data_IF_650425197291
#
_entry.id   IF_650425197291
#
_cell.length_a   1.000
_cell.length_b   1.000
_cell.length_c   1.000
_cell.angle_alpha   90.00
_cell.angle_beta   90.00
_cell.angle_gamma   90.00
#
_symmetry.space_group_name_H-M   'P 1'
#
loop_
_entity.id
_entity.type
_entity.pdbx_description
1 polymer ?
#
# COMPACT_ATOMS: atom_id res chain seq x y z
N UNK A 1 13.72 -53.05 -12.38
CA UNK A 1 13.77 -51.52 -12.20
C UNK A 1 12.45 -51.08 -12.91
N UNK A 2 11.50 -50.18 -12.64
CA UNK A 2 10.55 -49.58 -13.28
C UNK A 2 10.42 -47.92 -12.98
N UNK A 3 10.55 -47.31 -13.48
CA UNK A 3 11.07 -45.79 -14.00
C UNK A 3 9.20 -45.36 -14.13
N UNK A 4 8.59 -45.08 -12.61
CA UNK A 4 7.29 -44.57 -12.71
C UNK A 4 7.74 -42.88 -13.40
N UNK A 5 6.74 -42.65 -14.50
CA UNK A 5 6.55 -41.37 -14.84
C UNK A 5 5.81 -40.92 -14.28
N UNK A 6 6.59 -40.11 -13.73
CA UNK A 6 5.60 -38.45 -13.42
C UNK A 6 5.15 -37.76 -14.23
N UNK A 7 3.36 -38.07 -14.76
CA UNK A 7 2.57 -37.87 -15.57
C UNK A 7 2.29 -36.02 -15.27
N UNK A 8 3.09 -35.54 -15.55
CA UNK A 8 2.23 -33.86 -15.51
C UNK A 8 1.36 -33.31 -15.95
N UNK A 9 0.27 -33.51 -15.56
CA UNK A 9 -0.89 -32.81 -16.23
C UNK A 9 -0.97 -31.19 -16.23
N UNK A 10 -0.54 -31.49 -17.29
CA UNK A 10 -0.83 -29.65 -17.79
C UNK A 10 -2.11 -29.35 -18.28
N UNK A 11 -2.75 -28.81 -16.76
CA UNK A 11 -4.54 -28.36 -17.00
C UNK A 11 -4.43 -26.79 -17.79
N UNK A 12 -4.16 -26.34 -18.74
CA UNK A 12 -4.41 -25.51 -19.41
C UNK A 12 -5.53 -25.40 -19.63
N UNK A 13 -6.07 -24.33 -18.95
CA UNK A 13 -7.77 -23.77 -18.68
C UNK A 13 -7.65 -22.94 -19.77
N UNK A 14 -8.62 -23.02 -20.58
CA UNK A 14 -9.08 -21.92 -21.64
C UNK A 14 -9.04 -20.71 -20.94
N UNK A 15 -8.65 -19.43 -21.95
CA UNK A 15 -8.68 -18.01 -20.88
C UNK A 15 -10.20 -17.66 -20.50
N UNK A 16 -10.71 -17.27 -19.16
CA UNK A 16 -11.94 -17.19 -19.24
C UNK A 16 -12.61 -16.35 -19.74
N UNK A 17 -13.38 -16.97 -20.87
CA UNK A 17 -14.30 -16.03 -21.08
C UNK A 17 -15.90 -15.25 -20.24
N UNK A 18 -16.36 -14.06 -20.64
CA UNK A 18 -17.86 -13.31 -19.70
C UNK A 18 -17.82 -14.31 -18.38
N UNK A 19 -17.18 -14.07 -17.17
CA UNK A 19 -17.23 -14.91 -16.19
C UNK A 19 -17.70 -13.85 -14.95
N UNK A 20 -18.62 -14.69 -14.11
CA UNK A 20 -19.11 -13.99 -12.70
C UNK A 20 -17.96 -14.14 -12.13
N UNK A 21 -17.30 -13.35 -11.37
CA UNK A 21 -16.06 -12.84 -10.10
C UNK A 21 -16.12 -12.35 -9.10
N UNK A 22 -16.62 -12.99 -8.37
CA UNK A 22 -16.69 -12.25 -6.67
C UNK A 22 -14.96 -11.80 -6.43
N UNK A 23 -14.85 -10.35 -5.44
CA UNK A 23 -13.81 -9.88 -5.16
C UNK A 23 -14.25 -9.66 -3.61
N UNK A 24 -13.43 -10.08 -2.44
CA UNK A 24 -13.59 -9.80 -1.23
C UNK A 24 -12.65 -8.62 -1.03
N UNK A 25 -13.47 -7.16 -0.56
CA UNK A 25 -12.51 -6.49 -0.14
C UNK A 25 -12.72 -4.82 -0.96
N UNK A 26 -13.00 -3.96 -0.88
CA UNK A 26 -13.15 -2.81 -1.89
C UNK A 26 -11.67 -2.15 -1.46
N UNK A 27 -10.65 -2.37 -0.70
CA UNK A 27 -9.60 -1.54 -0.72
C UNK A 27 -8.93 -1.35 -2.23
N UNK A 28 -7.78 -0.70 -2.02
CA UNK A 28 -7.30 -0.34 -3.22
C UNK A 28 -7.10 -1.18 -4.73
N UNK A 29 -6.76 -2.85 -3.66
CA UNK A 29 -6.31 -4.01 -4.67
C UNK A 29 -7.56 -4.34 -5.26
N UNK A 30 -8.30 -4.73 -4.41
CA UNK A 30 -9.77 -5.13 -4.85
C UNK A 30 -10.53 -4.41 -5.82
N UNK A 31 -10.72 -2.94 -5.46
CA UNK A 31 -11.61 -1.77 -6.42
C UNK A 31 -10.74 -1.66 -7.63
N UNK A 32 -9.04 -1.59 -7.68
CA UNK A 32 -8.52 -1.75 -9.11
C UNK A 32 -8.98 -2.67 -9.94
N UNK A 33 -8.35 -4.19 -8.95
CA UNK A 33 -9.16 -5.10 -9.87
C UNK A 33 -10.33 -5.31 -10.57
N UNK A 34 -11.82 -4.79 -9.96
CA UNK A 34 -13.61 -4.90 -10.06
C UNK A 34 -12.98 -3.92 -11.46
N UNK A 35 -12.68 -2.82 -11.62
CA UNK A 35 -13.05 -1.67 -12.53
C UNK A 35 -11.79 -2.81 -13.90
N UNK A 36 -10.66 -3.40 -13.72
CA UNK A 36 -10.17 -3.41 -14.28
C UNK A 36 -10.77 -5.19 -15.22
N UNK A 37 -11.16 -5.61 -14.23
CA UNK A 37 -11.84 -6.98 -14.61
C UNK A 37 -13.44 -6.57 -15.33
N UNK A 38 -13.65 -5.59 -15.17
CA UNK A 38 -15.11 -4.99 -15.82
C UNK A 38 -14.79 -4.56 -16.72
N UNK A 39 -13.75 -4.08 -17.10
CA UNK A 39 -13.33 -3.20 -18.64
C UNK A 39 -12.99 -4.42 -19.46
N UNK A 40 -12.82 -5.56 -18.76
CA UNK A 40 -12.58 -6.62 -20.04
C UNK A 40 -13.81 -7.80 -20.22
N UNK A 41 -14.91 -7.46 -19.78
CA UNK A 41 -16.48 -7.95 -19.91
C UNK A 41 -16.69 -8.73 -19.09
N UNK A 42 -15.64 -8.90 -17.84
CA UNK A 42 -16.63 -10.07 -16.79
C UNK A 42 -17.39 -9.33 -15.85
N UNK A 43 -18.41 -9.91 -15.11
CA UNK A 43 -19.60 -9.52 -14.34
C UNK A 43 -18.57 -10.10 -12.91
N UNK A 44 -18.40 -8.29 -12.05
CA UNK A 44 -17.88 -8.37 -11.23
C UNK A 44 -19.00 -8.29 -9.77
N UNK A 45 -18.85 -8.23 -9.11
CA UNK A 45 -19.00 -8.08 -7.18
C UNK A 45 -18.51 -7.95 -6.72
N UNK A 46 -18.27 -7.00 -5.65
CA UNK A 46 -17.17 -6.84 -4.78
C UNK A 46 -18.30 -6.63 -3.46
N UNK A 47 -17.80 -7.87 -2.22
CA UNK A 47 -18.07 -7.74 -0.90
C UNK A 47 -17.23 -7.15 -0.22
N UNK A 48 -17.70 -6.11 1.07
CA UNK A 48 -16.93 -5.58 2.16
C UNK A 48 -17.51 -5.77 2.98
N UNK A 49 -16.73 -5.99 3.81
CA UNK A 49 -17.20 -5.84 5.48
C UNK A 49 -17.38 -4.79 6.34
N UNK A 50 -17.27 -3.72 5.54
CA UNK A 50 -17.44 -2.27 6.29
C UNK A 50 -18.42 -1.29 4.91
N UNK A 51 -18.69 -0.15 4.93
CA UNK A 51 -18.97 1.17 4.32
C UNK A 51 -18.02 1.26 3.25
N UNK A 52 -18.13 1.36 2.00
CA UNK A 52 -17.05 1.47 0.58
C UNK A 52 -17.35 2.93 0.96
N UNK A 53 -15.64 3.84 0.97
CA UNK A 53 -14.32 3.39 1.31
C UNK A 53 -14.39 2.77 3.06
N UNK A 54 -14.11 1.72 3.27
CA UNK A 54 -14.12 1.48 4.59
C UNK A 54 -12.79 2.41 5.55
N UNK A 55 -13.01 2.76 6.46
CA UNK A 55 -12.15 3.82 7.05
C UNK A 55 -11.74 3.14 7.79
N UNK A 56 -11.21 1.91 8.07
CA UNK A 56 -10.33 1.12 8.73
C UNK A 56 -9.37 0.20 8.13
N UNK A 57 -10.35 0.30 6.55
CA UNK A 57 -8.59 -0.58 5.44
C UNK A 57 -7.43 0.40 5.42
N UNK A 58 -6.51 -0.12 4.91
CA UNK A 58 -4.91 0.27 4.97
C UNK A 58 -5.19 1.47 3.85
N UNK A 59 -5.84 1.62 2.58
CA UNK A 59 -6.29 2.16 2.16
C UNK A 59 -6.36 3.63 2.05
N UNK A 60 -7.08 3.48 3.64
CA UNK A 60 -8.09 5.19 4.16
C UNK A 60 -7.24 5.53 4.92
N UNK A 61 -6.76 6.46 4.34
CA UNK A 61 -6.24 7.71 5.70
C UNK A 61 -6.57 9.46 4.72
N UNK A 62 -6.15 10.09 5.38
CA UNK A 62 -5.96 11.75 4.58
C UNK A 62 -4.42 11.44 3.55
N UNK A 63 -3.82 10.77 3.62
CA UNK A 63 -2.94 10.81 2.49
C UNK A 63 -1.76 9.71 2.76
N UNK A 64 -1.03 9.19 1.35
CA UNK A 64 -0.61 8.29 1.57
C UNK A 64 0.82 8.73 0.58
N UNK A 65 1.94 8.00 0.76
CA UNK A 65 3.14 8.11 0.40
C UNK A 65 3.12 7.77 -1.48
N UNK A 66 3.40 8.31 -2.60
CA UNK A 66 3.74 8.16 -3.73
C UNK A 66 4.94 8.16 -4.21
N UNK A 67 5.66 7.58 -4.31
CA UNK A 67 7.43 7.57 -4.55
C UNK A 67 7.59 6.41 -5.24
N UNK A 68 8.82 6.29 -6.20
CA UNK A 68 9.46 5.35 -6.46
C UNK A 68 10.97 5.04 -5.73
N UNK A 69 11.40 5.58 -4.85
CA UNK A 69 12.64 5.07 -4.10
C UNK A 69 12.32 4.22 -3.15
N UNK A 70 13.00 2.96 -3.56
CA UNK A 70 13.13 1.65 -3.21
C UNK A 70 14.03 0.74 -2.59
N UNK A 71 15.37 1.92 -2.41
CA UNK A 71 16.73 1.33 -2.03
C UNK A 71 17.02 0.86 -3.48
N UNK A 72 17.65 -0.23 -3.01
CA UNK A 72 18.46 -1.28 -4.09
C UNK A 72 17.69 -1.65 -5.01
N UNK A 73 15.99 -2.18 -4.81
CA UNK A 73 14.94 -2.65 -5.26
C UNK A 73 14.64 -1.93 -6.93
N UNK A 74 15.49 -2.18 -7.96
CA UNK A 74 14.94 -1.30 -8.99
C UNK A 74 13.58 -2.06 -9.25
N UNK A 75 13.19 -3.36 -8.97
CA UNK A 75 11.80 -3.54 -9.66
C UNK A 75 10.53 -2.78 -9.44
N UNK A 76 10.83 -2.65 -8.17
CA UNK A 76 9.84 -1.65 -7.56
C UNK A 76 9.99 0.00 -8.11
N UNK A 77 10.77 0.55 -8.43
CA UNK A 77 11.09 1.53 -8.80
C UNK A 77 11.15 1.55 -10.17
N UNK A 78 10.96 0.78 -10.90
CA UNK A 78 10.40 0.74 -12.43
C UNK A 78 8.99 0.90 -12.14
N UNK A 79 8.33 -0.16 -11.29
CA UNK A 79 6.99 -0.45 -11.33
C UNK A 79 6.48 1.04 -10.76
N UNK A 80 6.88 1.64 -9.83
CA UNK A 80 6.06 2.67 -9.36
C UNK A 80 6.61 3.79 -10.02
N UNK A 81 7.40 3.84 -11.33
CA UNK A 81 7.55 4.85 -12.06
C UNK A 81 6.52 4.80 -13.42
N UNK A 82 6.15 3.45 -13.41
CA UNK A 82 4.33 3.71 -14.17
C UNK A 82 3.44 3.96 -13.60
N UNK A 83 3.02 3.19 -12.42
CA UNK A 83 2.28 4.03 -11.18
C UNK A 83 2.06 5.42 -11.21
N UNK A 84 3.46 6.14 -11.17
CA UNK A 84 2.93 7.77 -10.82
C UNK A 84 2.13 8.18 -12.74
N UNK A 85 2.78 7.54 -13.64
CA UNK A 85 2.50 8.50 -14.84
C UNK A 85 0.98 7.34 -14.20
N UNK A 86 0.41 6.80 -14.00
CA UNK A 86 -1.17 6.20 -13.80
C UNK A 86 -1.89 7.08 -13.03
N UNK A 87 -1.62 7.31 -11.58
CA UNK A 87 -1.49 8.82 -10.82
C UNK A 87 -1.95 10.11 -11.89
N UNK A 88 -0.97 10.51 -12.37
CA UNK A 88 -1.51 11.63 -13.42
C UNK A 88 -2.67 11.26 -14.28
N UNK A 89 -2.77 10.13 -15.06
CA UNK A 89 -3.86 10.05 -15.70
C UNK A 89 -5.43 9.96 -14.94
N UNK A 90 -5.39 9.34 -13.88
CA UNK A 90 -6.15 9.24 -12.85
C UNK A 90 -6.77 10.96 -11.87
N UNK A 91 -6.07 11.95 -12.09
CA UNK A 91 -5.83 13.19 -12.28
C UNK A 91 -6.90 13.73 -13.15
N UNK A 92 -6.45 13.70 -14.30
CA UNK A 92 -7.00 13.53 -15.67
C UNK A 92 -8.13 13.34 -15.52
N UNK A 93 -8.79 11.94 -15.18
CA UNK A 93 -9.81 11.48 -15.49
C UNK A 93 -10.62 11.74 -14.24
N UNK A 94 -10.79 12.03 -13.41
CA UNK A 94 -11.24 12.28 -12.18
C UNK A 94 -11.24 13.89 -12.14
N UNK A 95 -10.79 14.68 -13.14
CA UNK A 95 -11.35 15.95 -13.28
C UNK A 95 -10.67 16.92 -11.58
N UNK A 96 -9.65 16.06 -10.70
CA UNK A 96 -9.56 16.68 -9.23
C UNK A 96 -8.09 16.53 -9.01
N UNK A 97 -7.55 17.27 -8.29
CA UNK A 97 -6.08 16.48 -7.56
C UNK A 97 -5.92 14.88 -6.55
N UNK A 98 -6.22 14.13 -7.23
CA UNK A 98 -5.91 13.14 -5.93
C UNK A 98 -4.60 13.08 -5.83
N UNK A 99 -3.73 13.22 -6.27
CA UNK A 99 -2.24 12.98 -6.48
C UNK A 99 -1.46 14.52 -6.71
N UNK A 100 -0.71 14.48 -5.49
CA UNK A 100 -0.21 16.06 -5.60
C UNK A 100 1.10 15.94 -5.85
N UNK A 101 1.65 16.49 -6.76
CA UNK A 101 3.34 15.80 -7.18
C UNK A 101 4.11 17.14 -6.52
N UNK A 102 4.25 17.22 -5.05
CA UNK A 102 5.04 17.90 -4.02
C UNK A 102 6.18 17.50 -4.41
N UNK A 103 7.36 16.59 -4.68
CA UNK A 103 8.43 15.92 -4.28
C UNK A 103 8.02 15.53 -3.33
N UNK A 104 9.40 14.04 -3.06
CA UNK A 104 9.71 13.54 -2.05
C UNK A 104 11.13 14.12 -1.78
N UNK A 105 11.10 14.07 0.33
CA UNK A 105 12.19 14.49 0.24
C UNK A 105 12.79 13.54 1.46
N UNK A 106 14.12 12.93 0.86
CA UNK A 106 14.90 12.26 2.23
C UNK A 106 15.67 12.51 2.85
N UNK A 107 15.82 12.83 4.03
CA UNK A 107 16.95 13.55 5.24
C UNK A 107 17.64 12.30 5.91
N UNK A 108 18.76 12.94 5.83
CA UNK A 108 19.75 11.85 7.13
C UNK A 108 20.39 13.19 7.78
N UNK A 109 21.13 12.41 9.03
CA UNK A 109 22.13 13.39 9.88
C UNK A 109 23.05 13.26 9.41
N UNK A 110 24.19 12.29 8.76
CA UNK A 110 25.20 12.14 8.53
C UNK A 110 25.22 11.89 6.89
N UNK A 111 26.52 11.69 6.15
CA UNK A 111 26.40 11.41 4.82
C UNK A 111 25.61 9.98 4.72
N UNK A 112 25.56 10.12 3.85
CA UNK A 112 24.40 8.77 2.66
C UNK A 112 25.39 7.55 2.65
N UNK A 113 25.15 6.53 3.12
CA UNK A 113 26.88 5.50 2.81
C UNK A 113 26.20 4.40 2.22
N UNK A 114 26.90 3.60 1.16
CA UNK A 114 26.27 2.36 0.58
C UNK A 114 25.64 1.20 0.79
N UNK A 115 24.53 0.14 0.75
CA UNK A 115 23.58 -0.40 1.51
C UNK A 115 22.91 0.35 2.84
N UNK A 116 22.65 1.91 2.99
CA UNK A 116 21.30 2.74 3.20
C UNK A 116 20.28 2.39 2.34
N UNK A 117 19.07 2.66 2.92
CA UNK A 117 18.12 2.92 1.72
C UNK A 117 17.99 4.08 1.01
N UNK A 118 18.54 5.25 2.05
CA UNK A 118 18.67 6.39 1.20
C UNK A 118 19.65 6.91 0.23
N UNK A 119 20.86 6.17 0.13
CA UNK A 119 21.96 6.04 -0.81
C UNK A 119 21.39 5.40 -1.94
N UNK A 120 21.05 3.69 -1.47
CA UNK A 120 20.42 2.88 -2.70
C UNK A 120 19.46 3.36 -3.61
N UNK A 121 18.52 4.34 -2.89
CA UNK A 121 17.27 4.80 -3.72
C UNK A 121 17.72 5.63 -4.15
N UNK A 122 18.59 7.05 -4.18
CA UNK A 122 19.65 7.99 -5.07
C UNK A 122 20.19 7.44 -6.01
N UNK A 123 20.73 6.04 -6.06
CA UNK A 123 21.73 5.13 -6.98
C UNK A 123 21.16 4.83 -7.93
N UNK A 124 19.85 4.15 -7.28
CA UNK A 124 19.05 3.77 -8.55
C UNK A 124 18.13 4.68 -9.29
N UNK A 125 17.52 5.76 -8.73
CA UNK A 125 17.07 6.95 -9.85
C UNK A 125 17.91 7.02 -10.37
N UNK A 126 18.69 7.94 -10.14
CA UNK A 126 20.01 8.29 -10.74
C UNK A 126 20.66 7.71 -12.03
N UNK A 127 20.88 6.10 -11.96
CA UNK A 127 20.75 5.06 -13.17
C UNK A 127 19.44 5.23 -14.16
N UNK A 128 18.07 5.41 -13.49
CA UNK A 128 17.36 5.44 -14.26
C UNK A 128 16.81 6.96 -14.61
N UNK A 129 17.55 7.73 -14.41
CA UNK A 129 17.33 9.34 -14.83
C UNK A 129 16.27 10.07 -14.59
N UNK A 130 16.00 9.78 -13.18
CA UNK A 130 15.07 10.59 -12.26
C UNK A 130 15.54 11.77 -11.56
N UNK A 131 14.93 13.08 -12.01
CA UNK A 131 15.02 14.29 -11.54
C UNK A 131 15.39 14.23 -10.40
N UNK A 132 16.11 13.44 -9.89
CA UNK A 132 16.59 13.53 -8.03
C UNK A 132 18.01 14.84 -8.14
N UNK A 133 18.17 15.36 -6.91
CA UNK A 133 18.77 16.50 -6.44
C UNK A 133 19.61 16.01 -5.09
N UNK A 134 20.48 15.71 -5.00
CA UNK A 134 21.65 15.57 -3.79
C UNK A 134 21.53 17.21 -2.93
N UNK A 135 21.50 17.07 -1.63
CA UNK A 135 21.11 18.06 -0.94
C UNK A 135 22.71 18.31 -0.19
N UNK A 136 22.82 19.81 0.07
CA UNK A 136 23.90 19.89 0.95
C UNK A 136 22.94 20.30 2.37
N UNK A 137 23.42 21.03 3.75
CA UNK A 137 22.84 21.19 4.64
C UNK A 137 22.80 23.43 4.16
N UNK A 138 23.31 23.60 3.52
CA UNK A 138 22.72 25.00 3.18
C UNK A 138 21.47 24.92 2.35
N UNK A 139 21.53 24.14 1.45
CA UNK A 139 20.64 23.88 0.70
C UNK A 139 18.70 23.26 0.88
N UNK A 140 19.10 22.24 2.25
CA UNK A 140 18.11 22.13 3.07
C UNK A 140 17.75 23.36 3.91
N UNK A 141 18.72 24.09 4.41
CA UNK A 141 17.92 24.80 5.50
C UNK A 141 17.33 26.17 4.29
N UNK A 142 17.82 26.39 3.10
CA UNK A 142 17.51 27.47 2.31
C UNK A 142 15.43 26.81 1.77
N UNK A 143 15.81 25.64 1.41
CA UNK A 143 14.36 25.27 0.40
C UNK A 143 13.35 24.71 1.71
N UNK A 144 14.05 24.12 2.60
CA UNK A 144 12.96 23.41 3.62
C UNK A 144 13.12 24.09 4.98
N UNK A 145 12.69 25.16 5.45
CA UNK A 145 13.39 26.05 6.64
C UNK A 145 12.57 25.78 7.64
N UNK A 146 11.34 24.79 7.51
CA UNK A 146 10.88 24.12 9.06
C UNK A 146 12.13 23.06 9.56
N UNK A 147 13.06 22.78 9.15
CA UNK A 147 13.90 21.57 9.39
C UNK A 147 15.17 22.37 10.06
N UNK A 148 15.22 23.81 10.38
CA UNK A 148 16.41 24.43 10.77
C UNK A 148 16.61 24.15 12.19
N UNK A 149 16.14 23.66 12.88
CA UNK A 149 16.58 23.02 14.37
C UNK A 149 16.82 21.35 14.44
N UNK A 150 17.03 20.78 13.67
CA UNK A 150 16.70 19.53 12.99
C UNK A 150 18.23 19.10 12.74
N UNK A 151 19.28 18.06 13.05
CA UNK A 151 20.54 17.60 12.78
C UNK A 151 20.58 17.22 11.40
N UNK A 152 19.56 17.32 10.39
CA UNK A 152 19.98 16.78 8.81
C UNK A 152 20.60 17.88 8.05
N UNK A 153 21.64 16.84 8.07
CA UNK A 153 22.99 17.70 7.04
C UNK A 153 22.98 17.19 5.76
N UNK A 154 21.80 16.20 5.10
CA UNK A 154 22.50 15.39 4.40
C UNK A 154 21.10 15.14 3.51
N UNK A 155 21.47 14.53 2.09
CA UNK A 155 19.72 13.52 1.85
C UNK A 155 19.68 14.20 0.25
N UNK A 156 18.30 14.29 0.01
CA UNK A 156 17.99 14.11 -1.55
C UNK A 156 16.77 14.48 -1.58
N UNK A 157 16.60 15.17 -3.18
CA UNK A 157 14.90 15.52 -3.09
C UNK A 157 14.89 15.12 -4.60
N UNK A 158 13.29 14.33 -4.42
CA UNK A 158 12.75 13.54 -5.67
C UNK A 158 12.20 14.72 -6.18
N UNK A 159 11.87 15.28 -7.37
CA UNK A 159 10.71 16.14 -7.89
C UNK A 159 9.43 15.29 -8.06
N UNK A 160 9.76 13.75 -8.84
CA UNK A 160 8.37 12.82 -9.50
C UNK A 160 8.17 12.19 -8.23
N UNK A 161 7.61 12.72 -6.98
CA UNK A 161 7.02 12.15 -5.91
C UNK A 161 6.61 13.08 -5.48
N UNK A 162 5.63 12.36 -4.21
CA UNK A 162 4.51 13.27 -2.69
C UNK A 162 3.83 12.62 -2.57
N UNK A 163 2.26 12.68 -2.52
CA UNK A 163 1.55 12.16 -2.12
C UNK A 163 0.26 12.11 -2.72
N UNK A 164 -1.08 11.00 -2.15
CA UNK A 164 -2.25 11.05 -2.71
C UNK A 164 -3.03 11.45 -1.56
N UNK A 165 -4.36 11.80 -1.66
CA UNK A 165 -5.30 11.84 -0.92
C UNK A 165 -6.33 10.78 -1.27
N UNK A 166 -5.78 9.83 -0.26
CA UNK A 166 -6.28 8.24 -0.01
C UNK A 166 -7.36 7.73 0.31
N UNK A 167 -7.92 8.15 1.10
CA UNK A 167 -9.87 7.97 0.97
C UNK A 167 -10.45 8.61 -0.14
N UNK A 168 -10.15 9.75 -0.54
CA UNK A 168 -10.80 10.65 -1.85
C UNK A 168 -10.32 9.86 -2.93
N UNK A 169 -9.25 9.32 -3.32
CA UNK A 169 -8.92 8.62 -4.59
C UNK A 169 -9.61 7.08 -4.52
N UNK A 170 -9.71 6.25 -3.00
CA UNK A 170 -10.66 5.01 -3.20
C UNK A 170 -12.35 5.52 -3.41
N UNK A 171 -12.47 6.42 -2.93
CA UNK A 171 -14.15 7.12 -2.83
C UNK A 171 -14.54 7.55 -4.38
N UNK A 172 -13.36 7.92 -4.92
CA UNK A 172 -13.68 8.32 -6.56
C UNK A 172 -13.78 6.93 -7.62
N UNK A 173 -12.53 6.00 -6.92
CA UNK A 173 -12.43 4.67 -7.95
C UNK A 173 -14.10 3.65 -7.61
N UNK A 174 -14.65 3.77 -6.38
CA UNK A 174 -15.67 3.16 -6.01
C UNK A 174 -17.00 3.95 -6.71
N UNK A 175 -17.03 4.94 -7.26
CA UNK A 175 -17.91 5.85 -7.81
C UNK A 175 -18.13 5.09 -9.20
N UNK A 176 -16.90 5.80 -9.69
CA UNK A 176 -15.96 4.85 -10.84
C UNK A 176 -16.58 3.41 -11.14
N UNK A 177 -16.50 2.62 -10.49
CA UNK A 177 -16.90 1.28 -10.68
C UNK A 177 -18.14 0.74 -10.06
N UNK A 178 -18.96 2.24 -9.60
CA UNK A 178 -20.52 1.80 -9.64
C UNK A 178 -20.77 2.19 -10.93
N UNK A 179 -20.22 3.20 -11.85
CA UNK A 179 -20.28 4.02 -13.20
C UNK A 179 -20.24 2.28 -13.83
N UNK A 180 -19.16 1.89 -13.70
CA UNK A 180 -18.97 0.84 -14.60
C UNK A 180 -19.86 -0.38 -14.76
N UNK A 181 -21.10 -0.33 -13.64
CA UNK A 181 -21.47 -1.51 -13.46
C UNK A 181 -20.91 -2.57 -12.30
N UNK A 182 -20.16 -2.11 -11.49
CA UNK A 182 -19.82 -3.24 -10.74
C UNK A 182 -20.70 -3.20 -9.80
N UNK A 183 -20.75 -4.58 -9.56
CA UNK A 183 -22.16 -4.63 -8.09
C UNK A 183 -21.16 -4.07 -6.76
N UNK A 184 -21.61 -3.14 -5.96
CA UNK A 184 -21.27 -3.20 -4.30
C UNK A 184 -21.64 -3.46 -3.60
N UNK A 185 -21.22 -4.40 -2.84
CA UNK A 185 -22.21 -5.00 -1.40
C UNK A 185 -21.45 -4.64 -0.42
N UNK A 186 -21.50 -4.23 0.08
CA UNK A 186 -21.18 -2.98 1.87
C UNK A 186 -21.83 -3.23 2.75
N UNK A 187 -21.07 -3.78 4.01
CA UNK A 187 -21.39 -4.15 5.41
C UNK A 187 -21.87 -5.78 5.15
N UNK A 188 -21.45 -6.22 3.95
CA UNK A 188 -21.50 -7.62 3.93
C UNK A 188 -20.71 -8.86 3.44
N UNK A 189 -19.46 -8.53 4.16
CA UNK A 189 -18.09 -9.21 3.94
C UNK A 189 -18.14 -10.87 4.57
N UNK A 190 -17.28 -11.67 3.77
CA UNK A 190 -17.02 -13.25 3.57
C UNK A 190 -16.88 -13.27 5.11
N UNK A 191 -17.78 -14.39 4.77
CA UNK A 191 -17.34 -15.25 6.40
C UNK A 191 -16.69 -16.85 6.05
N UNK A 192 -16.89 -16.97 5.22
CA UNK A 192 -16.31 -18.33 4.66
C UNK A 192 -16.44 -18.37 3.26
N UNK A 193 -15.79 -19.52 2.53
CA UNK A 193 -15.82 -19.99 0.94
C UNK A 193 -16.82 -21.20 1.04
N UNK A 194 -17.89 -20.99 0.02
CA UNK A 194 -18.70 -21.90 -0.57
C UNK A 194 -17.47 -22.90 -1.50
N UNK A 195 -17.03 -24.20 -0.53
CA UNK A 195 -15.84 -25.12 -1.41
C UNK A 195 -16.90 -26.59 -1.65
N UNK A 196 -16.33 -27.15 -2.53
CA UNK A 196 -16.87 -28.75 -2.35
C UNK A 196 -15.63 -29.40 -3.72
N UNK A 197 -14.90 -30.31 -2.94
CA UNK A 197 -13.69 -31.33 -3.52
C UNK A 197 -13.14 -30.36 -4.16
N UNK A 198 -12.26 -29.54 -3.19
CA UNK A 198 -10.95 -28.30 -3.54
C UNK A 198 -10.93 -27.33 -5.05
N UNK A 199 -12.73 -27.59 -5.19
CA UNK A 199 -12.96 -25.77 -5.92
C UNK A 199 -13.65 -25.48 -5.00
N UNK A 200 -13.58 -23.80 -5.07
CA UNK A 200 -13.99 -22.66 -4.57
C UNK A 200 -15.15 -22.04 -5.74
N UNK A 201 -16.78 -22.27 -5.35
CA UNK A 201 -17.74 -21.83 -6.35
C UNK A 201 -18.66 -20.93 -5.90
N UNK A 202 -17.92 -20.41 -4.44
CA UNK A 202 -18.32 -19.01 -4.16
C UNK A 202 -17.62 -18.84 -2.97
N UNK A 203 -18.98 -17.25 -2.22
CA UNK A 203 -18.93 -17.59 -1.01
C UNK A 203 -19.96 -17.05 0.07
N UNK A 204 -19.82 -17.29 1.50
CA UNK A 204 -20.74 -17.34 2.17
C UNK A 204 -20.35 -15.70 2.55
N UNK A 205 -21.54 -14.57 3.07
CA UNK A 205 -21.13 -13.93 3.48
C UNK A 205 -22.10 -13.46 5.04
N UNK A 206 -22.00 -12.52 5.74
CA UNK A 206 -22.60 -12.27 7.12
C UNK A 206 -23.51 -12.60 7.43
N UNK A 207 -24.47 -12.47 6.23
CA UNK A 207 -25.75 -12.59 6.68
C UNK A 207 -26.57 -13.56 5.90
N UNK A 208 -25.56 -14.86 6.09
CA UNK A 208 -25.65 -16.32 5.84
C UNK A 208 -26.04 -16.25 4.56
N UNK A 209 -26.04 -15.52 3.78
CA UNK A 209 -26.35 -15.63 2.12
C UNK A 209 -24.90 -16.26 1.54
N UNK A 210 -25.44 -17.25 0.99
CA UNK A 210 -24.24 -18.08 -0.03
C UNK A 210 -25.01 -17.38 -1.80
N UNK A 211 -23.36 -16.66 -2.19
CA UNK A 211 -23.23 -16.36 -3.59
C UNK A 211 -22.12 -16.99 -4.18
N UNK A 212 -22.45 -17.81 -5.33
CA UNK A 212 -21.83 -18.36 -6.71
C UNK A 212 -21.07 -17.93 -7.87
N UNK A 213 -19.84 -17.91 -7.54
CA UNK A 213 -18.83 -17.51 -8.94
C UNK A 213 -18.46 -18.65 -9.50
N UNK A 214 -17.31 -17.86 -10.84
CA UNK A 214 -16.56 -18.93 -11.60
C UNK A 214 -14.89 -18.96 -10.42
N UNK A 215 -14.86 -17.21 -10.43
CA UNK A 215 -13.47 -17.08 -9.61
C UNK A 215 -13.91 -16.44 -8.68
N UNK A 216 -13.53 -16.09 -7.32
CA UNK A 216 -13.27 -15.75 -6.15
C UNK A 216 -11.72 -14.83 -5.98
N UNK A 217 -11.76 -13.38 -5.58
CA UNK A 217 -10.85 -13.09 -5.30
C UNK A 217 -10.26 -12.36 -3.82
N UNK A 218 -9.38 -13.10 -2.99
CA UNK A 218 -9.44 -12.14 -2.07
C UNK A 218 -8.41 -10.84 -2.06
N UNK A 219 -9.06 -9.85 -1.34
CA UNK A 219 -8.42 -8.68 -1.25
C UNK A 219 -8.73 -7.93 -0.48
N UNK A 220 -8.67 -8.76 0.64
CA UNK A 220 -9.32 -8.27 2.33
C UNK A 220 -7.54 -7.57 3.02
N UNK A 221 -6.49 -7.50 2.26
CA UNK A 221 -5.63 -6.61 2.86
C UNK A 221 -5.43 -6.99 4.71
N UNK A 222 -4.93 -6.55 5.32
CA UNK A 222 -5.05 -7.08 6.95
C UNK A 222 -6.19 -8.25 7.47
N UNK A 223 -6.90 -8.44 6.90
CA UNK A 223 -8.32 -9.18 7.56
C UNK A 223 -7.87 -10.83 6.61
N UNK A 224 -6.78 -10.67 5.54
CA UNK A 224 -6.22 -12.01 4.51
C UNK A 224 -6.31 -13.03 5.52
N UNK A 225 -4.85 -12.91 7.13
CA UNK A 225 -4.42 -13.87 7.35
C UNK A 225 -5.71 -15.00 8.30
N UNK A 226 -6.87 -13.86 8.90
CA UNK A 226 -8.18 -14.20 9.36
C UNK A 226 -8.74 -15.05 8.49
N UNK A 227 -9.04 -14.48 7.08
CA UNK A 227 -9.72 -15.45 6.20
C UNK A 227 -9.53 -16.24 5.40
N UNK A 228 -8.34 -16.06 5.08
CA UNK A 228 -7.61 -17.50 4.90
C UNK A 228 -6.48 -17.96 5.70
N UNK A 229 -6.77 -18.85 6.69
CA UNK A 229 -5.85 -19.19 7.58
C UNK A 229 -4.56 -20.14 7.61
N UNK A 230 -5.03 -20.98 6.07
CA UNK A 230 -3.64 -21.42 5.25
C UNK A 230 -2.66 -20.28 5.05
N UNK A 231 -2.62 -19.14 4.97
CA UNK A 231 -2.02 -18.40 4.78
C UNK A 231 -0.66 -17.49 5.95
N UNK A 232 -1.40 -18.34 7.19
CA UNK A 232 -0.19 -17.66 7.98
C UNK A 232 0.52 -17.41 8.36
N UNK A 233 1.36 -18.63 7.78
CA UNK A 233 2.77 -19.14 7.75
C UNK A 233 3.65 -17.70 6.86
N UNK A 234 2.60 -17.48 5.48
CA UNK A 234 3.01 -16.68 4.60
C UNK A 234 2.84 -15.53 5.05
N UNK A 235 1.69 -14.61 5.32
CA UNK A 235 1.18 -13.18 5.37
C UNK A 235 0.76 -13.20 7.40
N UNK A 236 1.23 -12.37 7.66
CA UNK A 236 0.88 -11.52 8.70
C UNK A 236 0.04 -10.21 9.09
N UNK A 237 -0.51 -9.74 9.95
CA UNK A 237 -1.05 -8.83 10.27
C UNK A 237 -0.31 -7.85 11.34
N UNK A 238 -0.33 -6.69 10.97
CA UNK A 238 0.62 -5.88 11.59
C UNK A 238 0.26 -4.27 11.80
N UNK A 239 0.21 -3.63 12.67
CA UNK A 239 -0.36 -2.32 13.32
C UNK A 239 0.97 -1.23 12.97
N UNK A 240 0.62 -0.10 12.44
CA UNK A 240 1.59 1.13 12.32
C UNK A 240 0.93 2.04 12.98
N UNK A 241 1.93 3.00 13.93
CA UNK A 241 0.98 4.23 14.68
C UNK A 241 1.14 5.07 13.47
N UNK A 242 -0.01 5.95 13.04
CA UNK A 242 -0.21 7.11 12.41
C UNK A 242 -0.90 7.98 13.47
N UNK A 243 -0.33 9.21 13.33
CA UNK A 243 -0.82 10.55 13.86
C UNK A 243 -1.30 11.71 13.36
N UNK A 244 -2.12 12.37 13.33
CA UNK A 244 -2.71 14.00 13.10
C UNK A 244 -2.87 14.80 13.75
N UNK A 245 -1.96 15.57 13.51
CA UNK A 245 -1.45 16.83 14.08
C UNK A 245 -2.48 18.18 13.52
N UNK A 246 -3.48 19.04 14.84
CA UNK A 246 -3.67 20.53 14.46
C UNK A 246 -1.82 21.16 14.31
N UNK A 247 -2.28 22.07 12.98
CA UNK A 247 -0.83 22.78 13.28
C UNK A 247 -1.55 24.60 12.95
N UNK A 248 -1.40 24.82 13.84
CA UNK A 248 -1.88 26.50 14.05
C UNK A 248 -1.68 27.43 12.54
N UNK A 249 -0.78 27.38 12.24
CA UNK A 249 -0.41 28.34 11.05
C UNK A 249 0.11 27.42 9.70
N UNK A 250 -0.59 26.47 8.52
CA UNK A 250 -0.19 25.39 7.95
C UNK A 250 0.33 26.17 6.59
N UNK A 251 0.40 27.63 6.29
CA UNK A 251 1.18 27.62 5.28
C UNK A 251 2.92 27.68 5.69
N UNK A 252 3.73 27.32 6.57
CA UNK A 252 5.07 26.81 6.37
C UNK A 252 4.99 25.38 6.18
N UNK A 253 4.29 24.58 6.48
CA UNK A 253 3.68 23.47 6.60
C UNK A 253 3.13 22.77 5.06
N UNK A 254 3.11 23.40 4.12
CA UNK A 254 2.32 22.98 2.55
C UNK A 254 3.52 23.16 1.55
N UNK A 255 2.96 22.92 0.26
CA UNK A 255 3.41 22.95 -0.87
C UNK A 255 4.86 22.15 -1.08
N UNK A 256 5.64 23.27 -2.04
CA UNK A 256 7.25 22.52 -2.43
C UNK A 256 8.10 23.02 -1.32
N UNK A 257 7.73 23.71 0.05
CA UNK A 257 8.68 23.96 1.24
C UNK A 257 8.34 22.94 2.04
N UNK A 258 7.41 22.36 1.96
CA UNK A 258 7.10 20.62 2.75
C UNK A 258 6.57 19.93 2.11
N UNK A 259 7.44 18.99 1.18
CA UNK A 259 7.19 18.13 0.75
C UNK A 259 6.47 16.89 1.50
N UNK A 260 6.01 16.13 0.89
CA UNK A 260 5.92 14.60 1.81
C UNK A 260 7.73 14.09 2.19
N UNK A 261 7.78 13.69 2.99
CA UNK A 261 9.74 13.53 3.20
C UNK A 261 9.55 12.36 4.57
N UNK A 262 10.89 11.76 4.72
CA UNK A 262 11.46 10.74 5.27
C UNK A 262 12.56 11.10 5.76
N UNK A 263 12.80 11.21 7.51
CA UNK A 263 14.00 11.21 7.86
C UNK A 263 14.83 10.37 8.80
N UNK A 264 15.78 10.19 8.10
CA UNK A 264 16.56 9.21 8.02
C UNK A 264 16.16 7.57 8.60
N UNK A 265 14.73 7.46 7.70
CA UNK A 265 13.79 6.84 7.49
C UNK A 265 13.96 5.03 7.72
N UNK A 266 15.43 4.79 7.34
CA UNK A 266 15.98 3.27 7.57
C UNK A 266 16.31 2.98 8.17
N UNK A 267 17.19 4.27 9.52
CA UNK A 267 17.00 3.63 10.71
C UNK A 267 16.22 3.93 11.89
N UNK A 268 15.24 5.19 11.83
CA UNK A 268 14.27 5.61 12.36
C UNK A 268 12.73 5.07 12.01
N UNK A 269 12.63 4.82 10.88
CA UNK A 269 11.05 4.89 10.33
C UNK A 269 9.94 6.03 10.63
N UNK A 270 10.84 7.32 10.80
CA UNK A 270 9.79 8.02 10.55
C UNK A 270 9.52 8.92 8.95
N UNK A 271 8.14 9.22 9.10
CA UNK A 271 8.00 9.70 7.75
C UNK A 271 6.60 10.89 7.70
N UNK A 272 6.22 11.30 6.81
CA UNK A 272 5.07 12.46 7.48
C UNK A 272 5.25 13.12 5.76
N UNK A 273 3.78 13.97 6.42
CA UNK A 273 3.21 14.56 5.00
C UNK A 273 3.18 15.97 5.31
N UNK A 274 2.89 16.80 3.98
CA UNK A 274 2.24 18.28 4.39
C UNK A 274 1.12 18.25 4.62
N UNK A 275 0.83 19.55 5.79
CA UNK A 275 -0.16 19.59 6.38
C UNK A 275 -1.42 19.81 5.10
N UNK A 276 -2.73 20.03 5.63
CA UNK A 276 -3.73 19.72 4.42
C UNK A 276 -4.89 21.12 4.68
N UNK A 277 -5.59 21.22 3.60
CA UNK A 277 -5.76 22.48 3.57
C UNK A 277 -6.73 23.33 4.91
N UNK A 278 -7.24 22.20 6.04
CA UNK A 278 -7.84 22.12 7.23
C UNK A 278 -6.37 22.47 8.55
N UNK A 279 -5.64 22.67 7.87
CA UNK A 279 -4.11 22.59 9.04
C UNK A 279 -3.81 21.62 10.01
N UNK A 280 -4.05 19.62 9.18
CA UNK A 280 -4.16 18.51 9.42
C UNK A 280 -2.67 18.00 9.01
N UNK A 281 -1.83 17.95 9.65
CA UNK A 281 -0.52 17.56 9.45
C UNK A 281 -0.38 16.28 10.36
N UNK A 282 -0.32 15.03 8.95
CA UNK A 282 0.41 13.89 9.58
C UNK A 282 1.54 13.30 9.87
N UNK A 283 1.96 12.82 10.30
CA UNK A 283 3.75 12.09 11.03
C UNK A 283 3.17 10.35 11.31
N UNK A 284 3.99 9.99 10.59
CA UNK A 284 3.94 8.30 10.91
C UNK A 284 5.26 7.44 11.14
N UNK A 285 5.28 6.15 11.85
CA UNK A 285 6.21 5.90 11.83
C UNK A 285 6.67 4.01 11.55
N UNK A 286 7.38 3.69 10.30
CA UNK A 286 7.66 3.09 9.63
C UNK A 286 8.83 1.77 10.07
N UNK A 287 8.47 1.35 11.67
CA UNK A 287 8.99 0.16 12.02
C UNK A 287 8.84 -1.03 11.81
N UNK A 288 8.82 -2.27 12.63
CA UNK A 288 8.45 -3.93 12.53
C UNK A 288 6.71 -3.95 12.89
N UNK A 289 6.54 -2.75 13.28
CA UNK A 289 4.82 -2.64 13.20
C UNK A 289 4.86 -3.71 14.81
N UNK A 290 3.14 -3.34 15.38
CA UNK A 290 3.01 -3.82 16.43
C UNK A 290 1.76 -5.73 15.49
N UNK A 291 2.19 -7.11 15.92
CA UNK A 291 1.95 -7.93 15.52
C UNK A 291 0.58 -7.91 15.98
N UNK A 292 -0.85 -8.07 15.43
CA UNK A 292 -2.12 -7.31 16.05
C UNK A 292 -2.92 -7.90 14.91
N UNK A 293 -4.17 -8.72 15.37
CA UNK A 293 -5.39 -8.73 14.34
C UNK A 293 -6.14 -7.40 14.50
N UNK A 294 -7.10 -7.23 13.37
CA UNK A 294 -8.12 -6.25 13.46
C UNK A 294 -8.90 -6.71 14.46
N UNK A 295 -9.03 -5.66 15.21
CA UNK A 295 -10.28 -6.18 16.27
C UNK A 295 -10.17 -6.75 17.80
N UNK A 296 -8.87 -6.33 17.81
CA UNK A 296 -7.74 -6.54 18.64
C UNK A 296 -7.75 -5.49 19.48
N UNK A 297 -8.01 -5.05 21.00
CA UNK A 297 -7.53 -3.63 21.77
C UNK A 297 -6.57 -2.84 21.27
N UNK A 298 -7.45 -1.70 20.38
CA UNK A 298 -6.71 -0.91 20.07
C UNK A 298 -6.53 0.34 20.79
N UNK A 299 -6.27 0.01 22.00
CA UNK A 299 -5.69 1.39 23.28
C UNK A 299 -4.59 1.77 22.30
N UNK A 300 -4.42 3.25 22.36
CA UNK A 300 -3.17 3.82 21.65
C UNK A 300 -2.36 3.93 23.00
N UNK A 301 -1.37 3.92 22.69
CA UNK A 301 -0.36 3.52 23.67
C UNK A 301 0.46 4.65 24.34
N UNK A 302 0.13 5.18 25.30
CA UNK A 302 0.86 6.40 26.40
C UNK A 302 2.64 6.63 25.43
N UNK A 303 2.95 5.34 25.45
CA UNK A 303 4.36 5.37 24.96
C UNK A 303 4.49 5.78 23.88
N UNK A 304 3.82 5.78 22.70
CA UNK A 304 3.77 6.19 20.97
C UNK A 304 3.49 7.46 21.36
N UNK A 305 2.42 8.24 22.23
CA UNK A 305 2.48 9.43 22.06
C UNK A 305 3.67 10.28 22.37
N UNK A 306 4.23 9.75 23.36
CA UNK A 306 5.89 10.18 23.93
C UNK A 306 6.76 10.45 22.79
N UNK A 307 6.83 8.92 22.10
CA UNK A 307 7.86 8.80 20.98
C UNK A 307 7.31 9.71 19.92
N UNK A 308 6.17 9.70 19.38
CA UNK A 308 5.94 11.37 18.52
C UNK A 308 5.91 12.36 18.86
N UNK A 309 5.80 12.91 20.25
CA UNK A 309 6.33 14.14 20.62
C UNK A 309 7.47 14.43 20.74
N UNK A 310 9.05 13.42 21.29
CA UNK A 310 10.13 13.23 21.35
C UNK A 310 10.68 13.89 19.76
N UNK A 311 10.20 12.76 19.00
CA UNK A 311 10.41 13.64 17.56
C UNK A 311 9.91 14.61 16.87
N UNK A 312 8.89 14.91 17.09
CA UNK A 312 8.54 16.50 16.42
C UNK A 312 9.48 17.65 17.66
N UNK A 313 9.96 17.66 18.95
CA UNK A 313 10.07 18.46 19.51
C UNK A 313 11.84 18.02 19.02
N UNK A 314 12.65 17.36 18.70
CA UNK A 314 13.95 17.34 18.09
C UNK A 314 13.27 18.17 16.13
N UNK A 315 12.50 17.48 15.52
CA UNK A 315 12.51 17.46 14.29
C UNK A 315 12.23 18.92 13.73
N UNK A 316 10.88 19.56 14.68
CA UNK A 316 9.88 20.50 14.42
C UNK A 316 9.36 21.13 15.92
N UNK A 317 10.50 22.16 16.26
CA UNK A 317 9.83 21.95 17.69
C UNK A 317 8.61 23.13 17.85
N UNK A 318 8.49 23.39 17.07
CA UNK A 318 7.34 24.72 16.60
C UNK A 318 6.03 23.72 17.02
N UNK A 319 6.04 22.18 16.38
CA UNK A 319 4.85 21.25 16.28
C UNK A 319 5.01 20.48 17.98
N UNK A 320 5.77 20.41 18.33
CA UNK A 320 6.01 19.95 19.76
C UNK A 320 4.31 19.27 20.59
N UNK A 321 4.01 20.71 20.79
CA UNK A 321 3.06 20.82 21.58
C UNK A 321 1.66 20.87 20.13
N UNK A 322 1.88 20.67 19.43
CA UNK A 322 0.62 20.57 18.61
C UNK A 322 -0.77 19.64 19.09
N UNK A 323 -1.79 20.14 18.83
CA UNK A 323 -3.10 19.09 19.35
C UNK A 323 -2.89 17.63 18.38
N UNK A 324 -2.86 17.07 19.18
CA UNK A 324 -3.50 15.13 18.27
C UNK A 324 -4.58 15.67 18.27
N UNK A 325 -5.34 15.89 16.80
CA UNK A 325 -6.56 15.14 16.38
C UNK A 325 -7.19 13.76 16.48
N UNK A 326 -6.16 12.83 16.01
CA UNK A 326 -6.48 11.91 15.76
C UNK A 326 -5.24 10.67 15.81
N UNK A 327 -5.49 9.61 16.85
CA UNK A 327 -4.69 8.86 16.39
C UNK A 327 -5.35 7.51 15.95
N UNK A 328 -4.33 6.15 15.48
CA UNK A 328 -5.08 5.09 14.17
C UNK A 328 -4.13 4.36 14.49
N UNK A 329 -4.40 3.14 14.67
CA UNK A 329 -3.43 2.42 13.91
C UNK A 329 -3.52 1.72 12.56
N UNK A 330 -2.61 1.86 11.64
CA UNK A 330 -2.74 0.94 10.07
C UNK A 330 -2.20 0.28 10.25
N UNK A 331 -3.51 -1.07 9.80
CA UNK A 331 -3.21 -2.55 9.53
C UNK A 331 -2.52 -2.58 7.91
N UNK A 332 -1.15 -3.46 8.39
CA UNK A 332 -0.87 -3.82 7.02
C UNK A 332 -0.80 -5.48 7.00
N UNK A 333 -0.98 -5.73 5.52
CA UNK A 333 -0.47 -7.34 5.57
C UNK A 333 0.66 -7.31 5.01
N UNK A 334 2.05 -8.15 6.32
CA UNK A 334 2.94 -8.11 5.50
C UNK A 334 2.58 -9.82 4.56
N UNK A 335 3.60 -9.91 3.93
CA UNK A 335 4.34 -10.78 3.28
C UNK A 335 5.85 -11.19 4.30
N UNK A 336 6.21 -12.30 4.29
CA UNK A 336 7.78 -12.68 5.08
C UNK A 336 8.81 -11.72 4.24
N UNK A 337 8.72 -11.76 2.97
CA UNK A 337 9.65 -10.75 2.41
C UNK A 337 9.63 -9.67 1.78
N UNK A 338 8.22 -9.06 2.10
CA UNK A 338 8.10 -7.35 1.85
C UNK A 338 6.93 -7.45 0.24
N UNK A 339 6.78 -8.50 -0.73
CA UNK A 339 6.74 -8.59 -1.90
C UNK A 339 4.97 -8.72 -1.71
N UNK A 340 3.99 -8.36 -2.77
CA UNK A 340 2.74 -8.13 -3.03
C UNK A 340 2.56 -10.00 -3.07
N UNK A 341 1.62 -10.64 -2.62
CA UNK A 341 1.08 -11.84 -2.79
C UNK A 341 -0.02 -11.82 -3.39
N UNK A 342 -0.14 -12.07 -5.36
CA UNK A 342 -0.97 -12.14 -6.11
C UNK A 342 -0.94 -13.18 -7.29
N UNK A 343 -1.23 -14.48 -6.91
CA UNK A 343 -1.15 -15.98 -7.90
C UNK A 343 -2.56 -16.74 -7.06
N UNK A 344 -3.06 -17.56 -7.92
CA UNK A 344 -3.61 -18.25 -7.89
C UNK A 344 -3.54 -19.65 -6.27
N UNK A 345 -4.54 -19.72 -5.80
CA UNK A 345 -4.35 -20.51 -4.85
C UNK A 345 -4.02 -21.74 -5.36
N UNK A 346 -3.16 -22.61 -4.27
CA UNK A 346 -1.87 -24.44 -5.50
C UNK A 346 -3.40 -25.59 -4.86
N UNK A 347 -4.30 -24.91 -3.72
CA UNK A 347 -5.02 -26.13 -2.65
C UNK A 347 -6.27 -25.96 -3.48
N UNK A 348 -6.60 -25.03 -4.09
CA UNK A 348 -8.16 -24.49 -4.22
C UNK A 348 -8.08 -23.75 -5.57
N UNK A 349 -9.45 -24.48 -6.28
CA UNK A 349 -9.39 -24.01 -7.35
C UNK A 349 -10.57 -23.09 -7.58
N UNK A 350 -10.12 -22.28 -8.99
CA UNK A 350 -11.18 -20.79 -8.78
C UNK A 350 -10.80 -19.93 -7.67
N UNK A 351 -9.65 -19.65 -7.04
CA UNK A 351 -9.47 -19.16 -5.99
C UNK A 351 -7.74 -18.14 -6.63
N UNK A 352 -8.13 -16.93 -6.08
CA UNK A 352 -6.84 -16.21 -6.03
C UNK A 352 -6.75 -15.18 -5.33
N UNK A 353 -5.30 -15.15 -4.35
CA UNK A 353 -5.44 -14.43 -3.34
C UNK A 353 -4.46 -12.95 -4.09
N UNK A 354 -4.61 -11.93 -3.53
CA UNK A 354 -4.25 -10.16 -4.06
C UNK A 354 -4.27 -9.75 -2.65
N UNK A 355 -3.12 -9.62 -1.96
CA UNK A 355 -2.84 -9.29 -0.81
C UNK A 355 -1.23 -8.96 -0.78
N UNK A 356 -0.68 -8.87 0.81
CA UNK A 356 0.63 -8.38 1.23
C UNK A 356 1.25 -7.20 0.64
N UNK A 357 0.52 -6.42 0.70
CA UNK A 357 0.87 -5.16 0.36
C UNK A 357 1.61 -4.37 1.39
N UNK A 358 2.32 -4.87 2.02
CA UNK A 358 3.61 -4.68 3.36
C UNK A 358 3.97 -3.00 3.36
N UNK A 359 2.63 -2.60 3.51
CA UNK A 359 2.23 -1.27 4.17
C UNK A 359 2.93 -0.19 2.76
N UNK A 360 3.07 -0.88 1.43
CA UNK A 360 3.37 0.09 -0.02
C UNK A 360 3.07 0.25 -0.61
N UNK A 361 1.55 -1.30 -0.62
CA UNK A 361 0.88 -1.25 -2.04
C UNK A 361 0.09 0.06 -2.67
N UNK A 362 -0.51 0.44 -1.58
CA UNK A 362 -1.39 1.62 -2.30
C UNK A 362 -0.71 3.18 -3.57
N UNK A 363 0.30 3.05 -3.60
CA UNK A 363 1.01 3.80 -4.65
C UNK A 363 0.69 3.46 -5.85
N UNK A 364 0.63 1.87 -6.07
CA UNK A 364 0.73 0.91 -7.35
C UNK A 364 -0.44 1.24 -7.67
N UNK A 365 -2.04 1.74 -6.90
CA UNK A 365 -3.22 1.43 -7.40
C UNK A 365 -3.38 1.16 -9.20
N UNK A 366 -2.71 2.38 -9.21
CA UNK A 366 -2.59 2.45 -11.11
C UNK A 366 -2.63 1.18 -12.37
N UNK A 367 -1.74 0.64 -11.90
CA UNK A 367 -1.22 -0.55 -12.51
C UNK A 367 -1.53 -1.91 -11.49
N UNK A 368 -2.55 -2.30 -10.41
CA UNK A 368 -2.40 -3.31 -9.42
C UNK A 368 -3.69 -3.80 -10.61
N UNK A 369 -4.54 -3.05 -11.06
CA UNK A 369 -5.91 -3.98 -11.54
C UNK A 369 -5.56 -4.78 -12.77
N UNK A 370 -4.40 -4.27 -13.44
CA UNK A 370 -4.13 -5.28 -14.42
C UNK A 370 -3.37 -6.27 -14.38
N UNK A 371 -2.19 -6.17 -13.50
CA UNK A 371 -1.84 -7.31 -13.20
C UNK A 371 -2.70 -7.96 -12.17
N UNK A 372 -3.42 -8.19 -11.23
CA UNK A 372 -4.47 -8.69 -10.67
C UNK A 372 -5.34 -9.11 -11.34
N UNK A 373 -5.90 -8.72 -12.58
CA UNK A 373 -6.77 -9.34 -13.76
C UNK A 373 -5.98 -10.02 -15.02
N UNK A 374 -4.87 -10.35 -14.98
CA UNK A 374 -3.71 -10.93 -15.86
C UNK A 374 -3.34 -12.06 -15.09
N UNK A 375 -3.27 -12.23 -14.05
CA UNK A 375 -2.96 -13.06 -12.98
C UNK A 375 -4.69 -13.56 -12.63
N UNK A 376 -5.62 -13.35 -12.88
CA UNK A 376 -6.84 -14.08 -12.72
C UNK A 376 -7.11 -14.69 -13.86
N UNK A 377 -6.98 -14.32 -14.67
CA UNK A 377 -7.43 -14.41 -15.91
C UNK A 377 -6.19 -15.58 -16.94
N UNK A 378 -4.72 -15.79 -16.09
CA UNK A 378 -3.71 -16.54 -16.41
C UNK A 378 -3.20 -15.77 -18.22
N UNK A 379 -3.25 -14.54 -18.04
CA UNK A 379 -2.10 -14.29 -18.98
C UNK A 379 -0.82 -13.86 -18.50
N UNK A 380 0.15 -13.66 -19.21
CA UNK A 380 1.37 -13.06 -18.98
C UNK A 380 1.31 -11.39 -18.56
N UNK A 381 2.13 -11.47 -17.57
CA UNK A 381 2.43 -10.21 -17.19
C UNK A 381 3.51 -9.89 -16.98
N UNK A 382 4.20 -8.66 -17.15
CA UNK A 382 5.75 -8.64 -16.74
C UNK A 382 6.08 -8.39 -15.47
N UNK A 383 5.16 -7.84 -14.57
CA UNK A 383 5.29 -7.58 -13.29
C UNK A 383 4.88 -8.65 -12.07
N UNK A 384 3.87 -9.27 -12.65
CA UNK A 384 3.20 -10.58 -11.97
C UNK A 384 4.19 -11.71 -11.47
N UNK A 385 5.07 -11.96 -12.10
CA UNK A 385 5.78 -12.59 -11.74
C UNK A 385 7.24 -13.18 -10.30
N UNK A 386 7.09 -11.62 -9.88
CA UNK A 386 7.96 -11.19 -8.46
C UNK A 386 6.31 -11.78 -7.49
N UNK A 387 5.32 -11.61 -7.69
CA UNK A 387 4.21 -11.87 -6.82
C UNK A 387 3.52 -12.95 -6.84
N UNK A 388 4.09 -13.83 -7.65
CA UNK A 388 3.89 -15.51 -7.62
C UNK A 388 3.67 -16.43 -6.32
N UNK A 389 3.52 -17.49 -5.96
CA UNK A 389 3.26 -18.14 -4.85
C UNK A 389 5.56 -18.18 -5.35
N UNK A 390 6.05 -18.13 -3.62
CA UNK A 390 7.12 -18.92 -3.49
C UNK A 390 7.51 -19.20 -2.19
N UNK A 391 8.56 -19.96 -1.89
CA UNK A 391 8.95 -19.88 -0.85
C UNK A 391 10.09 -19.11 0.03
N UNK A 392 9.83 -18.39 0.96
CA UNK A 392 10.43 -17.66 1.93
C UNK A 392 11.33 -18.12 2.27
N UNK A 393 12.60 -18.51 2.86
CA UNK A 393 13.55 -18.97 3.51
C UNK A 393 14.02 -18.07 4.58
N UNK A 394 13.66 -16.42 5.19
CA UNK A 394 13.69 -16.22 6.14
C UNK A 394 13.38 -14.61 5.40
N UNK A 395 12.66 -14.23 6.87
CA UNK A 395 11.75 -12.77 6.61
C UNK A 395 12.58 -11.80 6.23
N UNK A 396 12.68 -11.17 5.18
CA UNK A 396 13.12 -10.04 4.68
C UNK A 396 12.23 -8.53 4.89
N UNK A 397 13.03 -7.62 5.69
CA UNK A 397 12.33 -6.47 6.02
C UNK A 397 12.24 -5.84 4.79
N UNK A 398 11.46 -4.69 4.39
CA UNK A 398 11.29 -3.39 3.52
C UNK A 398 12.58 -2.42 4.34
N UNK A 399 13.60 -2.19 3.14
CA UNK A 399 14.27 -1.47 3.25
C UNK A 399 14.57 0.04 3.64
N UNK A 400 12.96 0.47 3.81
CA UNK A 400 12.68 1.81 4.75
C UNK A 400 11.84 1.42 5.79
N UNK A 401 12.44 0.21 6.36
CA UNK A 401 11.72 0.05 7.51
C UNK A 401 12.62 0.08 8.68
N UNK A 402 12.26 0.72 9.60
CA UNK A 402 13.26 0.73 11.04
C UNK A 402 13.52 -0.96 11.52
N UNK A 403 14.18 -1.21 12.11
CA UNK A 403 14.58 -2.25 13.18
C UNK A 403 13.98 -1.55 14.80
N UNK A 404 13.45 -0.88 15.39
CA UNK A 404 12.79 -0.32 16.15
C UNK A 404 11.76 -0.69 16.49
#
# INVERSE_FOLDING_TARGET
>A
MRLVGCTLINNRRLPLKSSKIIIVGGGIFGISAARELKKRGHSVIIFDSGPLPNPDASSSDISKTIRADYGADRFYAQLATEAITGWHQWNEESGQILYEETGNLWLTPKPMTQGQFEFESYRVLSDLNYPIELLSKPEIQERFPTWKEADYSHGYYNRRGGWAKSTKTVAWLIEKAAEEEVNLQQNNGMTGLLEHAGQVEGIITQDGSEHRSDLVIIATGAWTPRLVPWMTETLRSVAQPVYHFQVADPTAYQGKQFPQWGANVSETGWYGFPAQQEGILKVAHHGRGIPMNFGDNQSVFPEMDRKFRDFLGSSFPELKDAPIVKRRLCFYCDSLDGDFWIDHDTGRENLVIATGGSGHGFKFGPVLGEIIADVAEQKSNPWAYRFRRRSVSKPLTDAARSND
#
